data_IF_933165493945
#
_entry.id   IF_933165493945
#
_cell.length_a   1.000
_cell.length_b   1.000
_cell.length_c   1.000
_cell.angle_alpha   90.00
_cell.angle_beta   90.00
_cell.angle_gamma   90.00
#
_symmetry.space_group_name_H-M   'P 1'
#
loop_
_entity.id
_entity.type
_entity.pdbx_description
1 polymer ?
#
# COMPACT_ATOMS: atom_id res chain seq x y z
N UNK A 1 -3.05 16.12 69.05
CA UNK A 1 -2.88 17.63 68.85
C UNK A 1 -2.21 17.15 67.35
N UNK A 2 -2.63 17.71 66.46
CA UNK A 2 -1.68 17.38 64.93
C UNK A 2 -1.17 18.37 64.79
N UNK A 3 -0.06 18.38 63.94
CA UNK A 3 0.89 19.18 63.72
C UNK A 3 0.86 19.01 62.10
N UNK A 4 0.57 19.73 61.12
CA UNK A 4 1.38 19.45 59.54
C UNK A 4 1.49 20.60 58.74
N UNK A 5 2.48 20.51 58.17
CA UNK A 5 3.00 21.34 57.28
C UNK A 5 3.70 21.41 56.31
N UNK A 6 2.95 20.97 54.98
CA UNK A 6 3.64 20.94 53.68
C UNK A 6 4.66 21.78 52.82
N UNK A 7 5.60 21.44 51.87
CA UNK A 7 5.96 22.51 50.85
C UNK A 7 7.57 21.73 50.34
N UNK A 8 7.74 21.19 49.18
CA UNK A 8 7.16 21.53 47.99
C UNK A 8 8.12 21.27 47.20
N UNK A 9 8.28 20.49 46.46
CA UNK A 9 9.09 19.89 45.48
C UNK A 9 8.41 20.06 43.93
N UNK A 10 8.99 20.65 43.22
CA UNK A 10 8.46 21.16 41.48
C UNK A 10 9.57 20.16 40.81
N UNK A 11 9.76 19.29 39.99
CA UNK A 11 10.31 18.43 39.24
C UNK A 11 10.28 18.94 38.44
N UNK A 12 11.19 19.50 37.32
CA UNK A 12 10.54 19.97 36.06
C UNK A 12 10.71 18.85 34.89
N UNK A 13 9.73 19.00 33.91
CA UNK A 13 9.72 18.11 32.74
C UNK A 13 10.62 18.26 32.20
N UNK A 14 11.55 18.12 31.43
CA UNK A 14 12.71 18.06 30.41
C UNK A 14 11.54 17.32 29.27
N UNK A 15 10.89 18.28 28.47
CA UNK A 15 9.99 17.84 27.20
C UNK A 15 11.98 17.50 26.08
N UNK A 16 12.04 16.73 25.83
CA UNK A 16 13.11 16.41 24.88
C UNK A 16 12.08 16.52 23.66
N UNK A 17 12.04 17.65 22.91
CA UNK A 17 11.51 18.05 21.46
C UNK A 17 12.78 17.02 20.49
N UNK A 18 12.38 15.62 19.92
CA UNK A 18 13.07 15.23 18.66
C UNK A 18 11.91 16.01 17.61
N UNK A 19 12.71 16.64 16.40
CA UNK A 19 11.95 16.98 15.80
C UNK A 19 11.24 15.89 14.55
N UNK A 20 10.02 15.96 14.28
CA UNK A 20 8.97 15.80 13.20
C UNK A 20 9.92 16.13 11.97
N UNK A 21 10.81 15.19 11.08
CA UNK A 21 11.25 15.67 9.85
C UNK A 21 9.50 15.71 9.13
N UNK A 22 9.88 16.89 8.73
CA UNK A 22 8.53 17.03 7.52
C UNK A 22 8.84 15.76 6.39
N UNK A 23 8.70 15.17 6.56
CA UNK A 23 8.28 14.13 4.65
C UNK A 23 7.57 15.16 4.47
N UNK A 24 8.11 15.59 3.00
CA UNK A 24 7.78 16.85 2.19
C UNK A 24 6.28 15.41 1.79
N UNK A 25 5.26 16.00 1.90
CA UNK A 25 3.95 15.43 1.55
C UNK A 25 3.98 15.89 0.15
N UNK A 26 4.40 14.70 -0.61
CA UNK A 26 3.61 13.91 -1.78
C UNK A 26 2.40 14.46 -1.84
N UNK A 27 1.75 15.13 -2.78
CA UNK A 27 0.22 15.38 -2.27
C UNK A 27 -0.02 13.65 -3.17
N UNK A 28 -0.56 12.89 -1.74
CA UNK A 28 -0.96 11.52 -2.89
C UNK A 28 -1.97 12.18 -4.11
N UNK A 29 -1.66 11.89 -4.84
CA UNK A 29 -2.15 11.98 -6.47
C UNK A 29 -3.06 10.54 -6.79
N UNK A 30 -4.65 11.15 -5.91
CA UNK A 30 -5.38 9.56 -6.26
C UNK A 30 -4.79 9.02 -7.53
N UNK A 31 -5.03 7.86 -7.31
CA UNK A 31 -4.76 7.37 -8.40
C UNK A 31 -5.77 7.09 -9.67
N UNK A 32 -6.31 6.71 -11.07
CA UNK A 32 -7.00 6.88 -11.68
C UNK A 32 -7.85 5.71 -11.48
N UNK A 33 -9.46 5.71 -11.72
CA UNK A 33 -9.69 4.47 -11.22
C UNK A 33 -10.19 3.87 -12.71
N UNK A 34 -10.16 4.03 -13.98
CA UNK A 34 -10.37 3.26 -14.63
C UNK A 34 -9.14 2.68 -14.75
N UNK A 35 -9.66 1.33 -15.67
CA UNK A 35 -8.61 -0.25 -15.65
C UNK A 35 -6.96 0.16 -16.47
N UNK A 36 -7.36 1.19 -17.64
CA UNK A 36 -6.02 1.51 -18.42
C UNK A 36 -4.94 2.65 -17.82
N UNK A 37 -5.63 3.46 -17.05
CA UNK A 37 -5.10 4.75 -16.40
C UNK A 37 -4.43 4.46 -14.90
N UNK A 38 -5.28 3.22 -14.42
CA UNK A 38 -4.73 2.44 -13.19
C UNK A 38 -3.52 1.90 -13.39
N UNK A 39 -3.57 0.30 -14.45
CA UNK A 39 -2.55 -0.22 -14.43
C UNK A 39 -1.17 0.56 -15.07
N UNK A 40 -1.23 1.76 -16.34
CA UNK A 40 0.01 2.73 -16.11
C UNK A 40 0.83 3.47 -15.25
N UNK A 41 -0.41 3.44 -13.98
CA UNK A 41 0.15 4.27 -12.96
C UNK A 41 0.70 3.20 -11.64
N UNK A 42 0.26 1.99 -11.90
CA UNK A 42 0.50 1.51 -10.20
C UNK A 42 1.95 0.77 -11.05
N UNK A 43 2.12 0.63 -12.72
CA UNK A 43 3.35 -0.06 -13.43
C UNK A 43 4.65 0.86 -12.64
N UNK A 44 4.14 2.29 -12.76
CA UNK A 44 5.00 2.87 -12.24
C UNK A 44 5.90 3.00 -10.88
N UNK A 45 5.16 2.37 -9.94
CA UNK A 45 5.45 2.16 -8.38
C UNK A 45 6.11 0.92 -7.85
N UNK A 46 6.56 1.11 -6.90
CA UNK A 46 7.22 0.51 -6.15
C UNK A 46 6.50 0.23 -4.78
N UNK A 47 6.47 -1.03 -4.13
CA UNK A 47 5.69 -1.77 -2.97
C UNK A 47 5.50 0.14 -2.15
N UNK A 48 6.53 0.13 -1.57
CA UNK A 48 6.61 1.41 -0.63
C UNK A 48 5.66 2.64 -0.98
N UNK A 49 5.52 2.40 -2.31
CA UNK A 49 4.78 4.00 -3.00
C UNK A 49 3.40 3.55 -2.92
N UNK A 50 3.20 1.89 -3.43
CA UNK A 50 1.54 1.66 -3.83
C UNK A 50 1.20 1.97 -1.98
N UNK A 51 1.68 1.27 -1.20
CA UNK A 51 0.91 1.55 0.32
C UNK A 51 0.79 2.88 0.45
N UNK A 52 2.01 3.73 0.23
CA UNK A 52 1.76 5.06 0.19
C UNK A 52 0.37 5.84 0.04
N UNK A 53 0.20 5.18 -1.07
CA UNK A 53 -1.00 5.65 -2.08
C UNK A 53 -2.35 5.20 -1.91
N UNK A 54 -2.38 3.73 -2.08
CA UNK A 54 -3.80 2.55 -1.60
C UNK A 54 -3.86 2.50 -0.59
N UNK A 55 -2.76 2.49 0.53
CA UNK A 55 -3.21 1.64 1.67
C UNK A 55 -2.87 0.73 1.94
N UNK A 56 -2.54 -0.11 3.03
CA UNK A 56 -2.13 -2.02 3.23
C UNK A 56 -3.00 -2.64 1.94
N UNK A 57 -2.24 -3.43 1.61
CA UNK A 57 -3.81 -4.40 0.78
C UNK A 57 -4.71 -5.09 2.21
N UNK A 58 -5.92 -5.47 1.64
CA UNK A 58 -6.86 -6.24 2.44
C UNK A 58 -6.11 -7.71 2.53
N UNK A 59 -5.52 -8.33 1.33
CA UNK A 59 -4.82 -9.38 1.57
C UNK A 59 -3.54 -9.43 0.42
N UNK A 60 -2.17 -10.25 1.40
CA UNK A 60 -1.16 -9.99 0.74
C UNK A 60 -0.67 -11.68 0.74
N UNK A 61 -0.43 -12.30 -0.09
CA UNK A 61 -0.03 -13.49 -0.05
C UNK A 61 2.02 -13.78 -0.38
N UNK A 62 2.11 -14.00 0.32
CA UNK A 62 4.02 -13.58 -0.57
C UNK A 62 4.63 -15.02 -0.38
N UNK A 63 5.53 -15.03 -1.48
CA UNK A 63 6.63 -15.99 -1.53
C UNK A 63 7.81 -15.53 -1.18
N UNK A 64 8.52 -16.21 -0.38
CA UNK A 64 9.52 -15.91 0.19
C UNK A 64 10.80 -17.10 -0.07
N UNK A 65 12.02 -16.38 -0.38
CA UNK A 65 13.19 -17.64 -0.30
C UNK A 65 14.03 -18.44 1.16
N UNK A 66 13.58 -19.39 1.17
CA UNK A 66 13.65 -20.66 2.10
C UNK A 66 15.00 -19.72 2.78
N UNK A 67 16.01 -19.52 2.00
CA UNK A 67 17.41 -18.87 3.08
C UNK A 67 17.85 -17.83 3.51
N UNK A 68 16.63 -16.81 3.35
CA UNK A 68 16.96 -15.62 3.59
C UNK A 68 15.78 -14.85 4.18
N UNK A 69 14.55 -15.59 3.86
CA UNK A 69 13.09 -15.20 4.05
C UNK A 69 12.84 -14.23 3.23
N UNK A 70 13.48 -13.69 2.59
CA UNK A 70 13.14 -12.40 1.08
C UNK A 70 11.87 -12.52 0.21
N UNK A 71 11.16 -11.94 0.50
CA UNK A 71 9.77 -11.79 -0.39
C UNK A 71 10.49 -11.49 -1.56
N UNK A 72 9.74 -12.85 -2.77
CA UNK A 72 10.51 -12.38 -4.40
C UNK A 72 9.58 -12.05 -4.91
N UNK A 73 8.12 -12.46 -4.48
CA UNK A 73 6.82 -12.34 -4.87
C UNK A 73 5.68 -11.81 -4.43
N UNK A 74 4.63 -11.01 -4.30
CA UNK A 74 3.74 -11.30 -4.00
C UNK A 74 2.00 -10.90 -4.41
N UNK A 75 0.96 -11.48 -3.78
CA UNK A 75 -0.19 -11.26 -4.42
C UNK A 75 -1.09 -10.41 -3.56
N UNK A 76 -1.58 -9.59 -4.03
CA UNK A 76 -2.34 -7.96 -3.30
C UNK A 76 -3.55 -7.82 -3.97
N UNK A 77 -4.42 -7.98 -2.56
CA UNK A 77 -5.75 -7.37 -2.67
C UNK A 77 -6.53 -6.14 -2.65
N UNK A 78 -7.18 -5.20 -3.31
CA UNK A 78 -7.50 -4.21 -2.48
C UNK A 78 -9.15 -4.43 -3.47
N UNK A 79 -9.93 -3.77 -2.54
CA UNK A 79 -11.71 -3.63 -2.60
C UNK A 79 -11.86 -2.06 -3.13
N UNK A 80 -12.88 -2.30 -4.25
CA UNK A 80 -13.70 -1.29 -4.61
C UNK A 80 -12.67 -0.04 -4.92
N UNK A 81 -11.32 -0.08 -5.89
CA UNK A 81 -10.95 1.03 -5.84
C UNK A 81 -10.30 1.12 -7.41
N UNK A 82 -11.62 0.04 -8.41
CA UNK A 82 -11.37 0.27 -10.02
C UNK A 82 -12.65 0.32 -10.19
N UNK A 83 -12.70 0.77 -11.26
CA UNK A 83 -14.09 0.92 -11.87
C UNK A 83 -14.50 0.28 -13.14
N UNK A 84 -15.24 -0.64 -14.25
CA UNK A 84 -15.58 -1.37 -15.62
C UNK A 84 -15.57 0.19 -16.30
N UNK A 85 -15.99 -0.01 -17.54
CA UNK A 85 -16.37 1.17 -18.18
C UNK A 85 -18.09 1.72 -18.08
N UNK A 86 -19.08 1.12 -17.26
CA UNK A 86 -19.74 1.35 -17.13
C UNK A 86 -19.90 2.44 -14.85
N UNK A 87 -18.48 2.25 -14.56
CA UNK A 87 -18.63 3.28 -13.57
C UNK A 87 -19.00 2.23 -12.24
N UNK A 88 -19.34 0.90 -12.49
CA UNK A 88 -19.45 -0.23 -11.52
C UNK A 88 -17.63 -0.13 -10.65
N UNK A 89 -17.63 -0.20 -9.75
CA UNK A 89 -16.41 -1.13 -8.54
C UNK A 89 -16.43 -2.16 -8.97
N UNK A 90 -15.08 -2.64 -9.23
CA UNK A 90 -14.48 -4.09 -9.13
C UNK A 90 -14.54 -4.35 -7.53
N UNK A 91 -15.04 -5.87 -7.39
CA UNK A 91 -14.94 -5.71 -5.83
C UNK A 91 -13.82 -6.14 -5.23
N UNK A 92 -12.59 -6.69 -6.36
CA UNK A 92 -11.36 -6.94 -5.66
C UNK A 92 -10.67 -6.63 -7.30
N UNK A 93 -9.45 -5.38 -7.09
CA UNK A 93 -8.72 -5.68 -7.91
C UNK A 93 -6.90 -6.41 -6.94
N UNK A 94 -6.45 -7.16 -8.05
CA UNK A 94 -5.38 -7.75 -8.03
C UNK A 94 -4.15 -7.14 -8.48
N UNK A 95 -3.32 -7.17 -7.23
CA UNK A 95 -1.36 -6.92 -8.04
C UNK A 95 -0.77 -8.27 -7.88
N UNK A 96 -0.45 -8.70 -8.99
CA UNK A 96 1.43 -9.66 -8.58
C UNK A 96 2.28 -8.92 -9.44
N UNK A 97 3.07 -8.91 -7.77
CA UNK A 97 4.16 -8.36 -7.73
C UNK A 97 5.36 -9.26 -7.86
N UNK A 98 6.52 -8.39 -8.47
CA UNK A 98 8.02 -9.28 -8.60
C UNK A 98 8.85 -8.57 -7.99
N UNK A 99 9.72 -9.60 -7.33
CA UNK A 99 10.66 -8.28 -6.12
C UNK A 99 10.13 -7.12 -5.53
N UNK A 100 9.50 -5.88 -6.82
CA UNK A 100 9.66 -4.73 -5.99
C UNK A 100 8.28 -4.16 -6.84
N UNK A 101 8.05 -4.42 -7.78
CA UNK A 101 7.15 -3.77 -8.62
C UNK A 101 6.18 -4.69 -9.05
N UNK A 102 5.17 -4.34 -9.73
CA UNK A 102 4.17 -4.62 -10.54
C UNK A 102 4.28 -5.24 -11.60
N UNK A 103 3.94 -6.72 -12.18
CA UNK A 103 3.95 -7.27 -12.86
C UNK A 103 2.70 -7.91 -13.57
N UNK A 104 1.57 -8.08 -12.87
CA UNK A 104 0.62 -7.96 -13.48
C UNK A 104 -1.06 -7.38 -12.57
N UNK A 105 -1.61 -6.68 -13.00
CA UNK A 105 -3.41 -6.29 -12.48
C UNK A 105 -4.19 -7.29 -13.28
N UNK A 106 -5.16 -7.91 -12.80
CA UNK A 106 -6.06 -8.31 -12.66
C UNK A 106 -7.70 -7.49 -12.23
N UNK A 107 -8.31 -7.00 -12.39
CA UNK A 107 -10.10 -6.75 -12.18
C UNK A 107 -11.18 -7.73 -12.11
N UNK A 108 -11.18 -7.95 -10.76
CA UNK A 108 -12.20 -9.44 -10.48
C UNK A 108 -13.44 -9.03 -10.35
N UNK A 109 -14.33 -9.79 -10.92
CA UNK A 109 -16.19 -9.57 -10.17
C UNK A 109 -16.35 -10.22 -9.29
N UNK A 110 -15.53 -10.84 -8.53
CA UNK A 110 -15.56 -11.20 -7.21
C UNK A 110 -14.78 -10.85 -5.55
N UNK A 111 -14.65 -11.43 -4.77
CA UNK A 111 -14.02 -10.86 -3.32
C UNK A 111 -12.78 -12.03 -3.46
N UNK A 112 -12.02 -11.83 -4.79
CA UNK A 112 -10.59 -12.28 -5.17
C UNK A 112 -10.30 -13.53 -4.41
N UNK A 113 -11.52 -14.93 -4.61
CA UNK A 113 -11.37 -16.45 -4.05
C UNK A 113 -11.25 -17.14 -5.91
N UNK A 114 -11.32 -16.56 -7.20
CA UNK A 114 -11.48 -17.09 -8.02
C UNK A 114 -10.84 -15.76 -9.33
N UNK A 115 -9.89 -16.46 -9.36
CA UNK A 115 -8.48 -15.21 -10.67
C UNK A 115 -9.23 -15.31 -12.18
N UNK A 116 -9.95 -16.90 -12.18
CA UNK A 116 -10.22 -16.90 -13.95
C UNK A 116 -11.35 -16.05 -14.42
N UNK A 117 -12.24 -15.15 -13.27
CA UNK A 117 -13.26 -14.46 -13.55
C UNK A 117 -12.72 -13.02 -14.24
N UNK A 118 -11.64 -12.56 -13.97
CA UNK A 118 -10.66 -11.24 -14.37
C UNK A 118 -10.66 -10.61 -15.58
N UNK A 119 -10.53 -9.15 -15.73
CA UNK A 119 -9.68 -8.92 -16.45
C UNK A 119 -8.69 -8.61 -16.60
N UNK A 120 -7.28 -9.26 -17.16
CA UNK A 120 -5.78 -9.53 -16.94
C UNK A 120 -5.25 -8.26 -17.43
N UNK A 121 -4.01 -7.61 -16.88
CA UNK A 121 -3.27 -6.62 -17.72
C UNK A 121 -2.08 -7.35 -17.35
N UNK A 122 -1.00 -7.00 -18.28
CA UNK A 122 -0.07 -7.36 -18.25
C UNK A 122 0.65 -5.80 -18.10
N UNK A 123 1.88 -5.77 -16.92
CA UNK A 123 2.13 -4.33 -16.61
C UNK A 123 3.48 -4.49 -17.27
N UNK A 124 4.07 -3.72 -18.54
CA UNK A 124 5.35 -3.57 -19.53
C UNK A 124 6.18 -3.31 -18.66
N UNK A 125 7.88 -4.17 -18.27
CA UNK A 125 8.28 -3.59 -17.64
C UNK A 125 9.02 -2.21 -18.13
N UNK A 126 9.35 -1.48 -17.23
CA UNK A 126 9.71 0.00 -17.78
C UNK A 126 11.35 -0.76 -18.39
N UNK A 127 11.34 0.20 -19.36
CA UNK A 127 13.13 -0.27 -20.18
C UNK A 127 13.93 0.02 -19.74
N UNK A 128 14.03 1.00 -18.78
CA UNK A 128 15.30 1.41 -17.81
C UNK A 128 15.77 0.41 -16.75
N UNK A 129 14.81 -0.36 -16.23
CA UNK A 129 14.64 -1.46 -15.35
C UNK A 129 15.66 -2.59 -15.98
N UNK A 130 15.88 -2.74 -17.20
CA UNK A 130 16.08 -3.81 -17.90
C UNK A 130 17.66 -3.54 -18.22
#
# INVERSE_FOLDING_TARGET
>A
MRAQTWLGGVLAVALLSLSVGAVAGTSATKLPEDEQGFVDAVGKLNRAQLIAVLGEPARAEDVKLKDSGRVVASIWHYHNINKDAAGAYYPTTELDLIDDQVSVVVFLNNDGSDASTGQTYEVQPNPADL
#
